data_IF_527820873025
#
_entry.id   IF_527820873025
#
_cell.length_a   1.000
_cell.length_b   1.000
_cell.length_c   1.000
_cell.angle_alpha   90.00
_cell.angle_beta   90.00
_cell.angle_gamma   90.00
#
_symmetry.space_group_name_H-M   'P 1'
#
loop_
_entity.id
_entity.type
_entity.pdbx_description
1 polymer ?
#
# COMPACT_ATOMS: atom_id res chain seq x y z
N UNK A 1 22.64 -3.06 -8.50
CA UNK A 1 21.30 -3.47 -8.57
C UNK A 1 19.69 -1.80 -8.19
N UNK A 2 19.06 -1.91 -9.21
CA UNK A 2 18.00 -1.28 -8.69
C UNK A 2 17.26 -1.85 -7.61
N UNK A 3 16.82 -0.71 -6.48
CA UNK A 3 15.84 -1.39 -5.21
C UNK A 3 14.28 -1.93 -5.78
N UNK A 4 14.08 -2.34 -5.12
CA UNK A 4 12.49 -2.56 -5.09
C UNK A 4 11.38 -1.75 -5.09
N UNK A 5 10.57 -1.41 -5.87
CA UNK A 5 9.96 -0.20 -5.98
C UNK A 5 8.60 -0.41 -5.00
N UNK A 6 8.16 0.38 -4.35
CA UNK A 6 6.88 0.26 -3.82
C UNK A 6 6.10 1.09 -3.82
N UNK A 7 4.55 1.05 -4.12
CA UNK A 7 3.37 2.00 -3.65
C UNK A 7 2.62 2.09 -2.57
N UNK A 8 2.49 2.71 -1.96
CA UNK A 8 1.58 2.62 -0.58
C UNK A 8 0.40 3.15 -0.60
N UNK A 9 -0.27 2.41 -0.62
CA UNK A 9 -2.09 2.60 -0.76
C UNK A 9 -2.27 2.96 0.34
N UNK A 10 -2.98 3.95 0.64
CA UNK A 10 -3.47 4.43 2.23
C UNK A 10 -4.75 5.31 1.99
N UNK A 11 -5.21 5.65 3.13
CA UNK A 11 -6.17 6.70 3.32
C UNK A 11 -6.08 8.05 4.03
N UNK A 12 -5.71 8.33 2.63
CA UNK A 12 -4.98 10.10 2.60
C UNK A 12 -5.91 10.77 3.61
N UNK A 13 -7.06 10.69 3.71
CA UNK A 13 -7.75 11.82 5.35
C UNK A 13 -7.74 11.01 6.64
N UNK A 14 -7.05 10.35 7.18
CA UNK A 14 -7.16 9.06 8.06
C UNK A 14 -5.81 9.07 8.44
N UNK A 15 -5.09 8.45 7.84
CA UNK A 15 -3.58 7.65 7.87
C UNK A 15 -2.67 8.23 7.30
N UNK A 16 -2.40 9.63 6.54
CA UNK A 16 -1.30 10.43 6.68
C UNK A 16 -0.32 10.34 7.11
N UNK A 17 -0.03 10.62 8.43
CA UNK A 17 0.69 10.41 9.67
C UNK A 17 1.70 9.36 9.77
N UNK A 18 1.04 8.08 9.54
CA UNK A 18 1.31 6.49 9.39
C UNK A 18 2.10 6.10 8.19
N UNK A 19 1.70 7.01 7.02
CA UNK A 19 1.98 7.20 5.63
C UNK A 19 3.87 7.64 5.96
N UNK A 20 3.76 8.48 6.47
CA UNK A 20 5.24 9.57 6.55
C UNK A 20 6.06 8.68 7.70
N UNK A 21 5.55 7.60 8.65
CA UNK A 21 6.39 7.35 9.46
C UNK A 21 6.80 6.16 8.54
N UNK A 22 6.16 5.37 7.72
CA UNK A 22 6.55 4.18 7.23
C UNK A 22 7.45 4.76 6.02
N UNK A 23 7.22 5.91 5.14
CA UNK A 23 8.24 6.43 4.41
C UNK A 23 9.90 6.44 4.85
N UNK A 24 9.75 7.13 6.25
CA UNK A 24 10.82 7.50 7.26
C UNK A 24 11.60 6.19 7.48
N UNK A 25 10.94 5.14 7.75
CA UNK A 25 11.40 3.99 8.06
C UNK A 25 12.06 3.42 6.73
N UNK A 26 11.58 3.34 5.26
CA UNK A 26 12.27 3.29 4.23
C UNK A 26 13.80 3.90 3.94
N UNK A 27 14.19 5.03 4.63
CA UNK A 27 15.61 5.41 4.64
C UNK A 27 16.91 5.33 5.62
N UNK A 28 16.34 4.18 6.42
CA UNK A 28 17.37 3.31 6.98
C UNK A 28 18.36 2.57 5.80
N UNK A 29 19.76 2.84 5.97
CA UNK A 29 21.16 2.87 5.79
C UNK A 29 20.81 0.90 4.86
N UNK A 30 19.88 0.46 5.89
CA UNK A 30 19.92 -1.37 5.37
C UNK A 30 18.82 -1.66 4.30
N UNK A 31 17.96 -0.69 3.72
CA UNK A 31 17.11 -0.83 3.04
C UNK A 31 17.20 -0.98 2.09
N UNK A 32 17.02 -2.36 1.19
CA UNK A 32 17.12 -2.49 -0.28
C UNK A 32 15.58 -2.19 -1.04
N UNK A 33 14.73 -1.00 -0.48
CA UNK A 33 13.68 -0.88 -0.90
C UNK A 33 13.16 0.59 -1.10
N UNK A 34 11.97 1.59 -1.88
CA UNK A 34 12.22 2.17 -2.00
C UNK A 34 10.57 2.16 -2.06
N UNK A 35 9.84 3.40 -1.48
CA UNK A 35 8.45 4.44 -1.42
C UNK A 35 8.59 5.24 -2.69
N UNK A 36 8.30 4.86 -3.81
CA UNK A 36 8.54 5.37 -5.44
C UNK A 36 7.10 5.93 -5.51
N UNK A 37 5.79 5.88 -4.81
CA UNK A 37 4.87 7.01 -5.14
C UNK A 37 3.47 5.83 -3.81
N UNK A 38 2.54 6.71 -3.81
CA UNK A 38 1.80 6.73 -2.76
C UNK A 38 0.47 6.97 -3.07
N UNK A 39 -0.64 7.19 -2.40
CA UNK A 39 -2.13 7.43 -2.55
C UNK A 39 -1.82 9.07 -2.98
N UNK A 40 -3.00 9.67 -3.75
CA UNK A 40 -2.85 11.19 -3.83
C UNK A 40 -4.05 11.32 -2.99
N UNK A 41 -4.52 12.80 -2.67
CA UNK A 41 -5.71 13.31 -2.14
C UNK A 41 -6.26 14.02 -3.74
N UNK A 42 -6.43 13.47 -4.76
CA UNK A 42 -6.56 14.14 -5.81
C UNK A 42 -7.94 13.35 -6.01
N UNK A 43 -9.12 14.10 -6.14
CA UNK A 43 -10.26 13.43 -6.53
C UNK A 43 -10.29 12.08 -7.96
N UNK A 44 -11.42 11.36 -7.82
CA UNK A 44 -11.65 10.70 -9.19
C UNK A 44 -12.05 11.30 -9.94
N UNK A 45 -11.64 11.48 -11.22
CA UNK A 45 -12.08 12.42 -12.49
C UNK A 45 -11.87 11.79 -13.11
N UNK A 46 -12.51 11.74 -14.58
CA UNK A 46 -13.01 10.98 -15.66
C UNK A 46 -11.52 9.65 -15.89
N UNK A 47 -10.59 10.44 -16.15
CA UNK A 47 -9.49 9.15 -16.17
C UNK A 47 -8.83 8.80 -15.13
N UNK A 48 -8.93 8.88 -14.01
CA UNK A 48 -8.42 8.46 -12.59
C UNK A 48 -8.05 6.87 -12.67
N UNK A 49 -9.07 5.86 -13.56
CA UNK A 49 -8.60 4.67 -13.59
C UNK A 49 -6.69 4.36 -14.50
N UNK A 50 -6.86 4.93 -15.60
CA UNK A 50 -5.82 5.06 -16.55
C UNK A 50 -4.41 5.13 -15.05
N UNK A 51 -4.66 6.95 -14.48
CA UNK A 51 -3.70 7.00 -14.12
C UNK A 51 -3.08 6.13 -13.03
N UNK A 52 -4.02 5.90 -12.11
CA UNK A 52 -3.74 4.52 -11.01
C UNK A 52 -3.15 3.37 -11.86
N UNK A 53 -3.47 3.04 -12.92
CA UNK A 53 -2.86 1.87 -13.64
C UNK A 53 -1.55 2.30 -14.12
N UNK A 54 -1.20 3.30 -14.38
CA UNK A 54 0.00 4.08 -14.59
C UNK A 54 1.16 3.92 -14.07
N UNK A 55 0.88 4.50 -12.08
CA UNK A 55 1.35 4.45 -10.84
C UNK A 55 1.71 3.49 -10.74
N UNK A 56 0.57 1.95 -10.35
CA UNK A 56 0.67 0.71 -10.30
C UNK A 56 1.91 -0.10 -11.17
N UNK A 57 1.56 0.46 -12.25
CA UNK A 57 2.82 -0.69 -13.31
C UNK A 57 3.97 -0.19 -13.23
N UNK A 58 4.32 0.66 -12.76
CA UNK A 58 5.86 1.37 -12.24
C UNK A 58 6.33 0.93 -11.24
N UNK A 59 5.60 0.48 -10.56
CA UNK A 59 6.27 -0.14 -8.97
C UNK A 59 6.02 -1.83 -8.80
N UNK A 60 6.55 -2.48 -7.96
CA UNK A 60 7.10 -3.65 -8.30
C UNK A 60 6.12 -4.76 -7.49
N UNK A 61 5.87 -3.92 -5.91
CA UNK A 61 4.69 -3.91 -5.23
C UNK A 61 3.78 -2.50 -5.08
N UNK A 62 2.51 -3.97 -4.12
CA UNK A 62 1.84 -2.43 -3.10
C UNK A 62 1.78 -2.70 -2.00
N UNK A 63 2.22 -2.14 -1.11
CA UNK A 63 1.85 -1.93 0.30
C UNK A 63 0.56 -1.24 0.65
N UNK A 64 -0.52 -2.05 1.02
CA UNK A 64 -1.90 -1.52 1.57
C UNK A 64 -1.67 -0.94 3.11
N UNK A 65 -1.61 0.15 3.26
CA UNK A 65 -1.71 0.37 4.84
C UNK A 65 -3.14 0.58 5.11
N UNK A 66 -3.26 -0.37 5.97
CA UNK A 66 -4.29 -0.96 6.44
C UNK A 66 -4.24 0.07 7.83
N UNK A 67 -5.35 1.10 8.03
CA UNK A 67 -6.40 1.78 9.07
C UNK A 67 -7.17 1.26 9.83
N UNK A 68 -8.17 1.91 10.35
CA UNK A 68 -9.07 1.55 11.31
C UNK A 68 -10.46 1.62 10.29
N UNK A 69 -10.15 2.80 9.16
CA UNK A 69 -11.10 3.55 8.20
C UNK A 69 -11.20 2.56 7.04
N UNK A 70 -10.81 1.60 6.49
CA UNK A 70 -10.51 0.76 5.16
C UNK A 70 -12.28 0.36 4.69
N UNK A 71 -13.02 0.39 5.37
CA UNK A 71 -14.43 0.25 4.84
C UNK A 71 -15.07 1.18 4.29
N UNK A 72 -14.53 2.74 4.87
CA UNK A 72 -14.92 3.86 3.75
C UNK A 72 -13.76 4.66 3.24
N UNK A 73 -12.92 3.95 3.11
CA UNK A 73 -11.52 4.39 2.32
C UNK A 73 -11.75 3.95 0.63
N UNK A 74 -12.55 4.70 -0.30
CA UNK A 74 -12.84 4.47 -1.66
C UNK A 74 -11.50 4.29 -2.14
N UNK A 75 -10.44 5.07 -2.02
CA UNK A 75 -9.25 5.43 -2.99
C UNK A 75 -8.28 4.13 -2.59
N UNK A 76 -8.07 3.58 -1.53
CA UNK A 76 -7.56 2.48 -1.09
C UNK A 76 -8.51 1.28 -1.97
N UNK A 77 -9.37 1.35 -1.69
CA UNK A 77 -10.67 0.43 -2.13
C UNK A 77 -10.20 0.32 -3.80
N UNK A 78 -10.35 1.06 -4.51
CA UNK A 78 -9.59 1.51 -6.47
C UNK A 78 -8.88 0.75 -6.19
N UNK A 79 -7.96 1.30 -5.48
CA UNK A 79 -5.76 0.84 -5.68
C UNK A 79 -5.83 -0.69 -5.73
N UNK A 80 -6.64 -1.01 -4.60
CA UNK A 80 -6.59 -2.87 -4.45
C UNK A 80 -7.05 -3.73 -5.81
N UNK A 81 -8.13 -3.08 -6.47
CA UNK A 81 -9.13 -3.75 -7.49
C UNK A 81 -8.42 -3.61 -8.43
N UNK A 82 -7.49 -2.45 -8.95
CA UNK A 82 -6.76 -2.05 -10.09
C UNK A 82 -5.56 -3.24 -9.89
N UNK A 83 -4.75 -3.45 -8.13
CA UNK A 83 -3.87 -3.71 -8.44
C UNK A 83 -4.22 -5.58 -8.94
N UNK A 84 -5.30 -5.80 -8.31
CA UNK A 84 -6.06 -7.60 -8.48
C UNK A 84 -6.14 -7.31 -9.69
N UNK A 85 -6.09 -6.52 -11.03
CA UNK A 85 -6.61 -6.35 -12.07
C UNK A 85 -5.34 -6.63 -13.64
N UNK A 86 -4.38 -6.24 -13.01
CA UNK A 86 -3.11 -6.15 -13.82
C UNK A 86 -2.01 -7.59 -13.22
N UNK A 87 -2.39 -8.06 -11.96
CA UNK A 87 -1.51 -8.77 -11.72
C UNK A 87 -0.58 -8.33 -10.66
N UNK A 88 -1.09 -6.82 -9.91
CA UNK A 88 0.31 -6.43 -9.54
C UNK A 88 0.40 -7.15 -8.03
N UNK A 89 1.85 -7.44 -7.67
CA UNK A 89 1.51 -8.22 -5.99
C UNK A 89 0.94 -7.22 -5.13
N UNK A 90 0.43 -7.63 -4.01
CA UNK A 90 0.80 -6.67 -2.97
C UNK A 90 0.77 -7.37 -1.86
N UNK A 91 0.87 -6.52 -0.50
CA UNK A 91 0.12 -6.92 0.73
C UNK A 91 -0.54 -6.07 1.62
N UNK A 92 -1.29 -6.49 3.14
CA UNK A 92 -1.68 -5.69 4.06
C UNK A 92 -1.10 -5.55 5.00
N UNK A 93 -0.57 -4.05 5.48
CA UNK A 93 0.30 -3.74 6.63
C UNK A 93 -0.68 -3.31 7.44
N UNK A 94 -0.97 -3.51 8.68
CA UNK A 94 -1.44 -2.83 10.04
C UNK A 94 -0.71 -1.74 10.14
N UNK A 95 -1.39 -0.44 10.10
CA UNK A 95 -0.96 0.73 10.19
C UNK A 95 -0.50 0.93 11.64
N UNK A 96 -1.58 0.51 12.81
CA UNK A 96 -1.74 0.97 14.58
C UNK A 96 -1.63 -0.97 14.59
N UNK A 97 -1.89 -1.07 15.83
CA UNK A 97 -1.52 -2.05 16.99
C UNK A 97 -2.83 -2.94 16.67
N UNK A 98 -3.92 -2.41 17.00
CA UNK A 98 -5.41 -2.76 17.17
C UNK A 98 -6.61 -1.90 16.46
N UNK A 99 -7.56 -2.52 16.22
CA UNK A 99 -8.74 -1.49 15.35
C UNK A 99 -8.42 -1.98 13.73
N UNK A 100 -7.51 -2.21 13.23
CA UNK A 100 -7.13 -2.20 12.13
C UNK A 100 -8.15 -3.21 11.02
N UNK A 101 -8.80 -2.49 9.74
CA UNK A 101 -9.61 -3.84 9.02
C UNK A 101 -9.16 -3.73 7.73
N UNK A 102 -9.55 -4.47 6.73
CA UNK A 102 -8.94 -4.85 5.17
C UNK A 102 -9.95 -3.84 4.60
N UNK A 103 -9.43 -3.31 3.46
CA UNK A 103 -10.01 -2.57 2.64
C UNK A 103 -11.40 -3.45 1.96
N UNK A 104 -12.26 -2.84 1.67
CA UNK A 104 -13.93 -3.91 0.78
C UNK A 104 -13.24 -4.78 0.20
N UNK A 105 -12.44 -3.80 -0.82
CA UNK A 105 -12.15 -5.12 -2.17
C UNK A 105 -10.98 -6.28 -2.19
N UNK A 106 -10.36 -6.31 -0.50
CA UNK A 106 -9.50 -7.27 -0.61
C UNK A 106 -10.28 -8.57 -0.50
N UNK A 107 -9.04 -9.80 -1.06
CA UNK A 107 -9.49 -10.84 -0.83
C UNK A 107 -9.48 -11.51 -0.05
N UNK A 108 -10.98 -12.85 0.41
CA UNK A 108 -11.19 -13.15 1.55
C UNK A 108 -9.71 -13.91 2.63
N UNK A 109 -8.68 -14.41 1.72
CA UNK A 109 -7.41 -14.87 2.10
C UNK A 109 -6.38 -14.04 1.95
N UNK A 110 -6.52 -12.71 1.51
CA UNK A 110 -5.57 -11.74 2.04
C UNK A 110 -5.54 -11.73 3.61
N UNK A 111 -3.94 -11.49 4.36
CA UNK A 111 -3.93 -11.52 5.50
C UNK A 111 -3.20 -9.98 5.53
N UNK A 112 -3.77 -10.01 6.83
CA UNK A 112 -3.17 -8.64 7.75
C UNK A 112 -2.18 -8.63 8.62
N UNK A 113 -0.72 -7.85 7.85
CA UNK A 113 0.12 -8.24 8.66
C UNK A 113 1.03 -7.06 9.79
N UNK A 114 1.18 -7.54 10.80
CA UNK A 114 1.66 -6.65 11.64
C UNK A 114 2.84 -5.77 11.17
N UNK A 115 2.82 -4.41 11.61
CA UNK A 115 3.82 -3.71 10.91
C UNK A 115 5.39 -3.75 11.85
N UNK A 116 6.46 -4.32 11.16
CA UNK A 116 7.26 -4.84 12.24
C UNK A 116 8.54 -4.56 10.67
N UNK A 117 9.32 -4.19 11.26
CA UNK A 117 10.95 -3.68 10.24
C UNK A 117 10.95 -5.28 9.41
N UNK A 118 11.07 -6.52 9.91
CA UNK A 118 11.53 -7.80 9.98
C UNK A 118 10.52 -8.14 8.93
N UNK A 119 8.77 -8.02 9.17
CA UNK A 119 7.69 -8.17 8.49
C UNK A 119 7.52 -7.69 7.20
N UNK A 120 8.18 -6.12 6.97
CA UNK A 120 8.12 -5.05 6.48
C UNK A 120 9.15 -5.35 4.59
N UNK A 121 10.62 -5.81 5.80
CA UNK A 121 12.01 -6.36 4.84
C UNK A 121 10.54 -7.29 3.79
N UNK A 122 10.26 -8.73 4.63
CA UNK A 122 10.24 -10.20 3.96
C UNK A 122 8.86 -9.57 3.20
N UNK A 123 7.85 -8.94 3.31
CA UNK A 123 6.72 -8.72 2.58
C UNK A 123 7.09 -7.95 1.18
N UNK A 124 8.13 -7.09 1.35
CA UNK A 124 8.28 -6.81 -0.13
C UNK A 124 9.32 -7.67 -0.77
N UNK A 125 9.82 -8.69 -0.41
CA UNK A 125 10.46 -9.62 -0.83
C UNK A 125 9.84 -11.04 -1.71
N UNK A 126 8.21 -10.75 -0.97
CA UNK A 126 7.51 -11.64 -1.79
C UNK A 126 7.16 -13.23 -0.75
N UNK A 127 7.48 -12.82 0.33
CA UNK A 127 6.91 -13.34 1.58
C UNK A 127 5.75 -13.33 1.86
N UNK A 128 4.56 -13.58 1.27
CA UNK A 128 3.28 -12.88 1.47
C UNK A 128 2.17 -14.33 1.49
#
# INVERSE_FOLDING_TARGET
>A
MANTRVFISFDYDNDARQKDLLVGQSKHPDTDFEFADWSSKEHLTGDWKAKIKAKLAYVDVVCVLCGKNMATASGVAHEVTIAQEIGKPYFLLAAYQDGCTKPSTALADDKLYTWTWDNLKKLVKGAR
#
